data_IF_095763875469
#
_entry.id   IF_095763875469
#
_cell.length_a   1.000
_cell.length_b   1.000
_cell.length_c   1.000
_cell.angle_alpha   90.00
_cell.angle_beta   90.00
_cell.angle_gamma   90.00
#
_symmetry.space_group_name_H-M   'P 1'
#
loop_
_entity.id
_entity.type
_entity.pdbx_description
1 polymer ?
#
# COMPACT_ATOMS: atom_id res chain seq x y z
N UNK A 1 4.23 -12.55 9.28
CA UNK A 1 4.15 -13.62 9.25
C UNK A 1 5.02 -14.49 10.25
N UNK A 2 6.16 -13.95 10.23
CA UNK A 2 7.39 -14.96 11.61
C UNK A 2 6.67 -14.72 13.26
N UNK A 3 6.29 -13.83 13.35
CA UNK A 3 5.45 -13.34 14.52
C UNK A 3 4.04 -13.92 14.99
N UNK A 4 3.59 -13.78 14.12
CA UNK A 4 2.19 -14.79 13.68
C UNK A 4 2.55 -16.30 14.28
N UNK A 5 3.23 -16.91 13.63
CA UNK A 5 4.06 -17.94 13.82
C UNK A 5 4.58 -18.20 15.37
N UNK A 6 5.11 -17.48 15.84
CA UNK A 6 5.86 -17.61 17.13
C UNK A 6 4.84 -17.07 18.22
N UNK A 7 3.31 -16.30 17.49
CA UNK A 7 2.26 -16.29 18.61
C UNK A 7 1.39 -17.13 18.69
N UNK A 8 1.22 -17.75 17.40
CA UNK A 8 0.51 -19.04 17.30
C UNK A 8 0.80 -20.23 18.34
N UNK A 9 -0.13 -20.72 18.69
CA UNK A 9 -0.11 -22.27 19.67
C UNK A 9 0.37 -23.42 18.51
N UNK A 10 1.63 -23.99 19.14
CA UNK A 10 1.82 -25.20 18.69
C UNK A 10 1.50 -26.49 18.35
N UNK A 11 -0.27 -26.12 18.35
CA UNK A 11 -1.22 -27.63 17.67
C UNK A 11 -1.63 -27.34 16.65
N UNK A 12 -2.10 -28.71 16.11
CA UNK A 12 -2.96 -28.48 14.81
C UNK A 12 -4.00 -28.70 15.00
N UNK A 13 -4.48 -28.92 16.48
CA UNK A 13 -6.16 -28.74 16.77
C UNK A 13 -6.43 -27.62 16.99
N UNK A 14 -7.64 -26.63 16.53
CA UNK A 14 -8.07 -25.32 16.74
C UNK A 14 -8.12 -26.03 18.16
N UNK A 15 -9.66 -27.02 18.89
CA UNK A 15 -9.89 -27.06 19.90
C UNK A 15 -8.80 -27.82 21.16
N UNK A 16 -7.90 -27.68 20.75
CA UNK A 16 -7.06 -28.35 21.88
C UNK A 16 -6.95 -27.71 23.33
N UNK A 17 -7.47 -28.44 24.26
CA UNK A 17 -6.80 -27.52 25.80
C UNK A 17 -5.69 -27.02 26.11
N UNK A 18 -4.84 -27.64 24.97
CA UNK A 18 -3.58 -27.02 25.08
C UNK A 18 -2.68 -26.09 24.95
N UNK A 19 -3.71 -24.94 24.43
CA UNK A 19 -3.51 -23.50 23.68
C UNK A 19 -2.75 -22.77 24.98
N UNK A 20 -1.89 -22.47 24.70
CA UNK A 20 -0.44 -21.92 25.25
C UNK A 20 -0.78 -20.27 25.12
N UNK A 21 -1.15 -19.58 26.37
CA UNK A 21 -0.67 -18.39 26.32
C UNK A 21 0.62 -17.42 25.73
N UNK A 22 0.32 -16.64 24.93
CA UNK A 22 1.01 -16.24 23.94
C UNK A 22 2.58 -15.91 25.07
N UNK A 23 3.99 -15.90 24.28
CA UNK A 23 4.99 -15.29 25.23
C UNK A 23 5.05 -13.56 25.29
N UNK A 24 5.12 -13.17 26.37
CA UNK A 24 5.30 -11.73 26.89
C UNK A 24 6.05 -11.20 25.90
N UNK A 25 7.27 -11.84 25.52
CA UNK A 25 8.12 -10.67 24.53
C UNK A 25 7.74 -10.55 22.95
N UNK A 26 6.66 -12.05 22.71
CA UNK A 26 6.54 -11.75 21.58
C UNK A 26 5.38 -10.64 20.73
N UNK A 27 4.63 -10.46 22.44
CA UNK A 27 3.49 -9.51 22.55
C UNK A 27 4.29 -8.59 22.29
N UNK A 28 4.81 -7.85 23.19
CA UNK A 28 5.77 -6.76 22.56
C UNK A 28 6.53 -6.22 21.36
N UNK A 29 6.95 -7.22 20.89
CA UNK A 29 7.37 -7.46 19.40
C UNK A 29 6.37 -7.52 18.55
N UNK A 30 5.02 -7.55 19.17
CA UNK A 30 4.03 -6.93 17.70
C UNK A 30 3.09 -5.52 18.28
N UNK A 31 3.60 -5.14 19.39
CA UNK A 31 3.30 -3.62 20.10
C UNK A 31 4.37 -2.81 19.17
N UNK A 32 5.40 -3.15 19.31
CA UNK A 32 6.38 -2.78 18.41
C UNK A 32 6.20 -2.45 16.99
N UNK A 33 6.23 -3.72 16.62
CA UNK A 33 5.96 -3.93 14.99
C UNK A 33 4.92 -2.52 14.64
N UNK A 34 4.11 -2.82 15.26
CA UNK A 34 2.50 -1.97 15.11
C UNK A 34 3.04 -0.18 15.25
N UNK A 35 3.32 0.20 16.54
CA UNK A 35 4.01 0.99 17.51
C UNK A 35 5.17 2.02 15.80
N UNK A 36 5.94 1.10 15.77
CA UNK A 36 6.73 1.48 14.43
C UNK A 36 6.09 2.21 13.43
N UNK A 37 5.24 1.04 12.67
CA UNK A 37 4.48 1.20 11.28
C UNK A 37 3.96 2.55 11.30
N UNK A 38 2.96 2.85 12.47
CA UNK A 38 2.59 4.52 12.39
C UNK A 38 3.20 5.28 12.43
N UNK A 39 4.26 5.51 13.84
CA UNK A 39 5.04 6.07 14.32
C UNK A 39 5.79 6.55 13.26
N UNK A 40 6.56 5.92 12.11
CA UNK A 40 7.50 5.89 11.53
C UNK A 40 7.17 6.52 10.14
N UNK A 41 5.60 6.02 10.05
CA UNK A 41 5.19 6.55 8.90
C UNK A 41 4.68 8.36 9.03
N UNK A 42 4.54 9.04 10.35
CA UNK A 42 4.45 10.29 10.61
C UNK A 42 5.49 10.66 10.61
N UNK A 43 6.47 10.33 11.00
CA UNK A 43 7.75 10.65 11.23
C UNK A 43 8.77 11.21 10.06
N UNK A 44 8.84 9.99 9.28
CA UNK A 44 9.26 10.13 7.47
C UNK A 44 8.52 11.00 7.08
N UNK A 45 7.25 11.46 7.22
CA UNK A 45 6.24 12.33 6.77
C UNK A 45 7.14 13.99 7.04
N UNK A 46 7.32 14.26 8.27
CA UNK A 46 8.40 15.48 8.95
C UNK A 46 9.56 15.47 8.51
N UNK A 47 9.97 14.55 8.52
CA UNK A 47 11.81 14.42 8.16
C UNK A 47 12.31 14.18 6.66
N UNK A 48 10.97 14.34 5.73
CA UNK A 48 11.20 14.30 4.51
C UNK A 48 11.49 15.78 4.00
N UNK A 49 10.98 16.72 4.79
CA UNK A 49 11.19 18.00 3.97
C UNK A 49 10.14 18.84 2.84
N UNK A 50 9.56 18.20 2.55
CA UNK A 50 7.94 17.95 1.69
C UNK A 50 7.30 19.12 2.23
N UNK A 51 6.95 20.42 1.41
CA UNK A 51 6.40 21.41 1.64
C UNK A 51 4.96 21.15 1.88
N UNK A 52 3.97 20.27 1.55
CA UNK A 52 2.54 19.45 1.67
C UNK A 52 2.59 19.32 2.61
N UNK A 53 3.66 18.69 3.73
CA UNK A 53 3.27 18.07 4.71
C UNK A 53 3.50 19.48 5.79
N UNK A 54 4.08 20.21 5.42
CA UNK A 54 4.60 21.23 6.56
C UNK A 54 3.44 22.26 6.94
N UNK A 55 2.98 22.44 4.92
CA UNK A 55 1.54 23.48 5.12
C UNK A 55 0.25 22.75 5.09
N UNK A 56 0.18 21.50 5.62
CA UNK A 56 -0.55 20.91 5.47
C UNK A 56 -1.57 20.83 5.24
N UNK A 57 -1.16 21.05 3.23
CA UNK A 57 -1.55 20.78 1.96
C UNK A 57 -1.79 19.44 1.26
N UNK A 58 -1.19 18.49 2.27
CA UNK A 58 -0.72 17.00 1.34
C UNK A 58 -2.28 16.42 0.92
N UNK A 59 -3.29 16.63 1.92
CA UNK A 59 -4.44 15.71 1.68
C UNK A 59 -4.95 16.97 0.09
N UNK A 60 -5.09 17.67 -0.22
CA UNK A 60 -5.14 18.77 -1.32
C UNK A 60 -4.32 17.56 -2.81
N UNK A 61 -3.69 16.86 -2.79
CA UNK A 61 -3.04 15.91 -3.68
C UNK A 61 -3.39 14.20 -3.32
N UNK A 62 -3.49 14.11 -2.24
CA UNK A 62 -3.51 12.58 -1.96
C UNK A 62 -4.57 11.93 -2.40
N UNK A 63 -6.31 12.93 -2.56
CA UNK A 63 -7.14 11.53 -2.64
C UNK A 63 -7.05 11.33 -4.22
N UNK A 64 -6.54 12.50 -5.14
CA UNK A 64 -6.36 12.12 -6.75
C UNK A 64 -5.20 11.75 -7.30
N UNK A 65 -4.21 11.64 -6.72
CA UNK A 65 -2.73 10.62 -6.85
C UNK A 65 -2.83 9.72 -6.33
N UNK A 66 -3.00 8.93 -5.36
CA UNK A 66 -2.64 7.61 -5.15
C UNK A 66 -2.95 6.40 -5.89
N UNK A 67 -2.44 5.45 -5.85
CA UNK A 67 -2.60 4.42 -7.20
C UNK A 67 -4.04 4.53 -7.88
N UNK A 68 -4.73 3.75 -6.73
CA UNK A 68 -6.12 3.19 -7.42
C UNK A 68 -7.20 4.09 -6.56
N UNK A 69 -7.76 5.41 -6.64
CA UNK A 69 -8.75 6.05 -6.25
C UNK A 69 -9.66 5.64 -6.79
N UNK A 70 -10.99 5.62 -5.93
CA UNK A 70 -12.02 5.36 -5.97
C UNK A 70 -13.37 6.29 -5.30
N UNK A 71 -14.67 6.36 -5.82
CA UNK A 71 -15.51 7.12 -5.54
C UNK A 71 -15.60 8.08 -4.35
N UNK A 72 -15.21 7.87 -3.25
CA UNK A 72 -15.17 8.18 -1.76
C UNK A 72 -13.77 9.20 -1.96
N UNK A 73 -13.13 8.81 -2.79
CA UNK A 73 -11.62 9.50 -2.77
C UNK A 73 -11.72 11.14 -3.55
N UNK A 74 -12.93 10.93 -4.45
CA UNK A 74 -13.87 11.90 -4.81
C UNK A 74 -14.39 13.18 -4.50
N UNK A 75 -15.02 12.70 -4.00
CA UNK A 75 -15.80 13.39 -2.22
C UNK A 75 -14.81 13.86 -0.87
N UNK A 76 -13.60 13.34 -0.93
CA UNK A 76 -12.77 13.87 0.24
C UNK A 76 -12.06 14.69 -0.48
N UNK A 77 -11.42 14.64 -1.64
CA UNK A 77 -10.71 15.74 -2.52
C UNK A 77 -11.91 16.90 -2.68
N UNK A 78 -12.94 16.97 -2.85
CA UNK A 78 -14.14 17.94 -2.90
C UNK A 78 -14.23 18.75 -1.59
N UNK A 79 -13.53 17.93 -0.58
CA UNK A 79 -14.02 18.96 0.64
C UNK A 79 -12.61 20.21 1.00
N UNK A 80 -13.67 21.56 1.28
CA UNK A 80 -12.80 22.79 1.91
C UNK A 80 -11.55 22.66 2.40
N UNK A 81 -10.50 23.38 2.14
CA UNK A 81 -8.87 23.20 2.36
C UNK A 81 -8.76 23.95 3.49
N UNK A 82 -9.77 24.70 4.20
CA UNK A 82 -9.58 24.65 5.77
C UNK A 82 -10.02 22.76 6.49
N UNK A 83 -11.02 22.03 6.05
CA UNK A 83 -11.00 20.83 6.78
C UNK A 83 -9.80 19.76 6.15
N UNK A 84 -9.28 19.74 5.12
CA UNK A 84 -8.27 18.66 4.79
C UNK A 84 -7.05 19.29 5.40
N UNK A 85 -7.03 20.35 6.23
CA UNK A 85 -5.97 20.93 6.83
C UNK A 85 -5.70 20.56 8.23
N UNK A 86 -7.25 20.42 8.65
CA UNK A 86 -7.48 19.97 9.72
C UNK A 86 -7.31 18.65 10.15
N UNK A 87 -7.81 18.16 8.90
CA UNK A 87 -7.64 16.60 8.97
C UNK A 87 -6.41 15.87 8.96
N UNK A 88 -5.30 16.97 7.83
CA UNK A 88 -4.15 16.26 8.25
C UNK A 88 -2.93 17.05 9.31
N UNK A 89 -3.36 18.00 10.04
CA UNK A 89 -2.98 18.15 11.75
C UNK A 89 -3.41 16.79 12.50
N UNK A 90 -4.82 16.34 12.19
CA UNK A 90 -5.06 15.06 12.70
C UNK A 90 -4.26 13.57 12.30
N UNK A 91 -3.98 14.14 11.25
CA UNK A 91 -3.50 12.78 10.72
C UNK A 91 -1.56 12.75 11.74
N UNK A 92 -1.22 13.96 12.10
CA UNK A 92 0.16 13.20 12.37
C UNK A 92 -0.07 13.81 13.92
N UNK A 93 -1.22 14.00 14.83
CA UNK A 93 -1.55 13.66 16.00
C UNK A 93 -1.83 12.08 16.37
N UNK A 94 -2.74 11.49 15.28
CA UNK A 94 -2.64 10.12 15.15
C UNK A 94 -1.41 9.16 14.97
N UNK A 95 -0.80 9.79 13.87
CA UNK A 95 0.31 8.98 13.98
C UNK A 95 1.47 8.94 14.81
N UNK A 96 1.36 9.96 15.09
CA UNK A 96 2.77 10.24 16.25
C UNK A 96 2.37 9.89 18.14
N UNK A 97 1.19 10.33 17.79
CA UNK A 97 -0.06 10.51 19.32
C UNK A 97 0.16 9.10 19.75
N UNK A 98 -0.84 8.31 19.02
CA UNK A 98 -1.27 7.09 19.08
C UNK A 98 -0.47 5.86 19.52
N UNK A 99 0.48 5.65 18.58
CA UNK A 99 1.46 4.66 19.06
C UNK A 99 2.06 4.83 20.36
N UNK A 100 2.09 5.87 20.67
CA UNK A 100 2.85 5.95 22.56
C UNK A 100 1.70 5.46 23.24
N UNK A 101 0.22 5.35 23.06
CA UNK A 101 -0.81 4.70 24.00
C UNK A 101 -0.69 3.07 23.85
N UNK A 102 0.18 2.60 22.90
CA UNK A 102 0.16 1.00 22.86
C UNK A 102 0.89 0.53 23.46
N UNK A 103 2.34 1.27 24.71
CA UNK A 103 2.73 1.03 25.45
C UNK A 103 2.42 1.30 27.06
N UNK A 104 1.06 1.89 26.99
CA UNK A 104 0.49 2.04 28.72
C UNK A 104 -0.03 1.30 28.71
N UNK A 105 -1.14 1.17 30.02
CA UNK A 105 -1.85 0.15 30.37
C UNK A 105 -2.81 0.15 29.58
N UNK A 106 -3.43 -1.21 30.37
CA UNK A 106 -5.11 -1.39 29.40
C UNK A 106 -5.77 -0.24 28.72
N UNK A 107 -6.60 0.48 29.34
CA UNK A 107 -6.86 1.25 28.90
C UNK A 107 -6.82 2.40 27.78
N UNK A 108 -5.64 2.86 27.86
CA UNK A 108 -5.56 3.95 26.90
C UNK A 108 -4.30 3.14 25.42
N UNK A 109 -4.13 2.17 25.84
CA UNK A 109 -3.35 1.24 24.76
C UNK A 109 -4.59 1.20 23.93
N UNK A 110 -6.13 0.09 24.33
CA UNK A 110 -7.19 0.09 23.51
C UNK A 110 -7.41 0.97 22.81
N UNK A 111 -7.61 2.63 23.47
CA UNK A 111 -7.35 3.58 22.67
C UNK A 111 -6.38 3.89 21.85
N UNK A 112 -5.58 3.92 21.67
CA UNK A 112 -4.61 3.97 21.27
C UNK A 112 -4.85 2.96 19.50
N UNK A 113 -5.11 1.64 19.80
CA UNK A 113 -5.70 0.88 19.21
C UNK A 113 -7.00 0.65 18.26
N UNK A 114 -7.81 1.52 19.10
CA UNK A 114 -8.80 1.75 18.40
C UNK A 114 -8.48 3.37 17.48
N UNK A 115 -7.48 3.84 17.76
CA UNK A 115 -7.51 5.26 16.90
C UNK A 115 -7.07 4.84 15.60
N UNK A 116 -5.89 3.75 15.80
CA UNK A 116 -5.04 3.57 14.93
C UNK A 116 -6.02 2.73 13.89
N UNK A 117 -6.61 2.13 14.23
CA UNK A 117 -7.70 0.98 13.68
C UNK A 117 -8.73 2.06 12.62
N UNK A 118 -9.15 3.10 13.38
CA UNK A 118 -10.16 4.22 12.47
C UNK A 118 -9.32 4.95 11.57
N UNK A 119 -8.04 5.14 11.83
CA UNK A 119 -7.02 5.74 10.92
C UNK A 119 -6.93 5.04 9.06
N UNK A 120 -6.92 3.64 10.06
CA UNK A 120 -6.75 2.66 8.66
C UNK A 120 -7.83 2.57 8.32
N UNK A 121 -8.81 2.60 8.62
CA UNK A 121 -10.17 2.57 8.23
C UNK A 121 -11.00 3.23 7.05
N UNK A 122 -10.17 4.64 7.65
CA UNK A 122 -10.39 5.84 7.01
C UNK A 122 -9.91 5.62 5.27
N UNK A 123 -8.08 5.44 5.72
CA UNK A 123 -7.50 4.78 3.97
C UNK A 123 -8.24 4.13 3.78
N UNK A 124 -8.54 2.99 4.23
CA UNK A 124 -9.27 1.96 3.18
C UNK A 124 -9.99 2.81 2.44
N UNK A 125 -11.36 3.43 2.72
CA UNK A 125 -11.99 3.85 2.36
C UNK A 125 -12.08 4.63 1.64
N UNK A 126 -10.80 5.35 1.71
CA UNK A 126 -10.51 6.58 0.45
C UNK A 126 -9.59 5.95 -0.81
N UNK A 127 -9.50 5.15 -0.45
CA UNK A 127 -8.08 4.33 -1.07
C UNK A 127 -7.94 2.62 -1.33
N UNK A 128 -7.35 2.34 -2.56
CA UNK A 128 -7.34 0.64 -2.75
C UNK A 128 -5.67 0.75 -2.09
N UNK A 129 -5.25 0.33 -0.85
CA UNK A 129 -3.92 -0.18 -0.72
C UNK A 129 -3.65 -2.00 -0.25
N UNK A 130 -4.41 -2.52 -0.66
CA UNK A 130 -4.63 -3.80 -1.08
C UNK A 130 -4.75 -4.60 0.36
N UNK A 131 -4.14 -5.43 1.04
CA UNK A 131 -4.16 -6.01 2.60
C UNK A 131 -3.68 -5.04 3.66
N UNK A 132 -2.72 -4.03 2.98
CA UNK A 132 -1.88 -3.17 4.01
C UNK A 132 -2.63 -3.12 5.34
N UNK A 133 -3.91 -2.41 4.76
CA UNK A 133 -4.89 -1.24 6.33
C UNK A 133 -5.39 -2.55 6.96
N UNK A 134 -5.88 -3.62 6.02
CA UNK A 134 -6.17 -4.58 7.09
C UNK A 134 -5.81 -5.54 7.84
N UNK A 135 -4.06 -5.79 7.24
CA UNK A 135 -3.06 -6.10 8.45
C UNK A 135 -2.86 -5.58 9.64
N UNK A 136 -2.66 -4.30 9.85
CA UNK A 136 -2.76 -2.86 10.51
C UNK A 136 -3.68 -3.35 11.01
N UNK A 137 -4.88 -3.51 11.34
CA UNK A 137 -6.42 -4.07 11.81
C UNK A 137 -6.14 -4.59 12.77
N UNK A 138 -6.06 -5.56 11.72
CA UNK A 138 -5.33 -7.72 12.47
C UNK A 138 -4.39 -7.11 13.97
N UNK A 139 -3.67 -6.18 13.89
CA UNK A 139 -2.68 -5.95 14.35
C UNK A 139 -3.41 -5.81 15.81
N UNK A 140 -4.03 -4.21 15.20
CA UNK A 140 -4.52 -3.28 16.17
C UNK A 140 -5.74 -4.43 17.27
N UNK A 141 -6.55 -5.53 16.32
CA UNK A 141 -7.02 -6.25 17.13
C UNK A 141 -6.11 -7.25 18.65
N UNK A 142 -4.68 -7.52 18.51
CA UNK A 142 -4.05 -8.35 18.78
C UNK A 142 -3.49 -7.65 20.20
N UNK A 143 -3.80 -6.18 20.26
CA UNK A 143 -3.76 -5.15 21.17
C UNK A 143 -4.64 -4.82 22.38
N UNK A 144 -5.83 -5.33 21.98
CA UNK A 144 -7.20 -5.45 22.48
C UNK A 144 -6.91 -6.95 23.82
N UNK A 145 -7.33 -6.15 24.99
CA UNK A 145 -7.56 -7.12 26.29
C UNK A 145 -8.23 -8.41 25.98
N UNK A 146 -8.15 -9.18 26.36
CA UNK A 146 -9.58 -10.03 26.54
C UNK A 146 -10.77 -9.85 27.13
N UNK A 147 -10.82 -9.39 28.08
CA UNK A 147 -11.89 -8.65 28.33
C UNK A 147 -12.66 -7.83 27.71
N UNK A 148 -12.22 -7.20 26.71
CA UNK A 148 -12.67 -5.95 25.57
C UNK A 148 -13.35 -6.89 24.17
N UNK A 149 -12.57 -8.24 24.13
CA UNK A 149 -12.69 -8.87 23.15
C UNK A 149 -14.06 -9.86 23.68
N UNK A 150 -13.78 -10.29 24.48
CA UNK A 150 -14.93 -10.82 24.97
C UNK A 150 -16.50 -10.40 25.61
N UNK A 151 -16.44 -8.84 25.65
CA UNK A 151 -17.51 -8.18 25.40
C UNK A 151 -18.01 -7.95 24.30
N UNK A 152 -17.24 -8.28 23.14
CA UNK A 152 -17.66 -8.39 21.51
C UNK A 152 -18.24 -9.72 21.16
N UNK A 153 -18.05 -10.40 22.14
CA UNK A 153 -17.88 -12.22 21.47
C UNK A 153 -19.95 -12.50 22.70
N UNK A 154 -20.17 -13.28 22.16
CA UNK A 154 -21.68 -14.13 22.24
C UNK A 154 -21.57 -14.51 24.07
N UNK A 155 -22.28 -14.92 24.90
CA UNK A 155 -22.60 -15.16 25.96
C UNK A 155 -21.80 -16.57 26.30
N UNK A 156 -22.83 -17.39 25.07
CA UNK A 156 -22.45 -18.98 24.73
C UNK A 156 -21.28 -19.20 24.62
N UNK A 157 -20.31 -18.20 23.52
CA UNK A 157 -18.76 -18.59 22.95
C UNK A 157 -17.68 -18.48 23.77
N UNK A 158 -18.12 -17.09 24.76
CA UNK A 158 -17.48 -16.65 26.42
C UNK A 158 -17.15 -18.02 27.32
N UNK A 159 -18.21 -18.70 27.61
CA UNK A 159 -18.12 -19.99 28.50
C UNK A 159 -17.01 -21.21 28.05
N UNK A 160 -17.39 -21.24 26.95
CA UNK A 160 -16.13 -22.26 25.76
C UNK A 160 -14.76 -21.75 25.67
N UNK A 161 -14.77 -20.52 26.14
CA UNK A 161 -13.33 -19.76 25.84
C UNK A 161 -12.08 -19.83 26.72
N UNK A 162 -13.05 -19.81 28.62
CA UNK A 162 -12.44 -19.64 29.48
C UNK A 162 -11.94 -21.19 30.21
N UNK A 163 -12.34 -22.34 29.64
CA UNK A 163 -12.00 -23.53 30.01
C UNK A 163 -10.32 -24.04 29.18
N UNK A 164 -9.57 -23.53 28.60
CA UNK A 164 -9.03 -23.71 27.48
C UNK A 164 -7.69 -23.87 27.81
N UNK A 165 -6.87 -22.97 28.64
CA UNK A 165 -5.52 -22.81 29.09
C UNK A 165 -4.22 -22.92 30.09
N UNK A 166 -4.11 -24.11 30.24
CA UNK A 166 -3.19 -24.99 31.25
C UNK A 166 -2.32 -25.79 30.67
N UNK A 167 -1.32 -25.60 29.96
CA UNK A 167 -0.04 -26.59 29.37
C UNK A 167 0.97 -25.70 29.28
N UNK A 168 2.63 -25.63 29.62
CA UNK A 168 3.91 -25.18 29.81
C UNK A 168 4.19 -25.70 28.21
N UNK A 169 4.87 -24.68 27.67
CA UNK A 169 6.00 -25.71 26.36
C UNK A 169 6.75 -26.43 27.02
N UNK A 170 7.70 -27.39 26.22
CA UNK A 170 8.81 -28.24 26.85
C UNK A 170 9.79 -27.08 26.33
N UNK A 171 10.76 -27.58 27.46
CA UNK A 171 12.18 -26.48 27.76
C UNK A 171 13.16 -25.42 26.60
N UNK A 172 13.01 -26.80 25.43
CA UNK A 172 14.01 -26.56 24.65
C UNK A 172 12.95 -25.80 23.44
N UNK A 173 11.99 -25.72 22.96
CA UNK A 173 11.10 -24.91 22.63
C UNK A 173 10.87 -23.58 22.90
N UNK A 174 10.79 -23.19 24.24
CA UNK A 174 11.00 -21.96 25.60
C UNK A 174 11.99 -21.14 24.75
N UNK A 175 13.07 -22.10 24.88
CA UNK A 175 14.31 -21.40 25.00
C UNK A 175 14.38 -21.35 23.14
N UNK A 176 14.22 -21.70 22.44
CA UNK A 176 14.26 -21.06 20.96
C UNK A 176 13.56 -20.32 20.89
N UNK A 177 12.62 -20.52 21.04
CA UNK A 177 11.32 -18.88 20.73
C UNK A 177 12.05 -17.80 21.39
N UNK A 178 12.43 -17.68 22.55
CA UNK A 178 13.37 -16.55 23.63
C UNK A 178 14.30 -16.37 22.56
N UNK A 179 15.23 -17.27 22.50
CA UNK A 179 16.34 -16.76 21.06
C UNK A 179 15.86 -16.12 19.92
N UNK A 180 14.97 -16.71 19.02
CA UNK A 180 14.36 -15.98 18.09
C UNK A 180 13.81 -14.96 18.15
N UNK A 181 12.95 -14.69 19.12
CA UNK A 181 12.53 -13.13 19.64
C UNK A 181 13.52 -12.51 20.09
N UNK A 182 14.48 -12.51 21.06
CA UNK A 182 15.76 -11.63 21.25
C UNK A 182 16.54 -11.16 19.79
N UNK A 183 17.02 -12.38 18.72
CA UNK A 183 17.53 -11.65 17.88
C UNK A 183 16.57 -10.45 16.82
N UNK A 184 15.25 -10.93 17.17
CA UNK A 184 14.27 -10.18 16.37
C UNK A 184 14.28 -8.58 16.60
N UNK A 185 14.31 -8.60 18.43
CA UNK A 185 14.14 -7.47 18.88
C UNK A 185 15.28 -6.75 18.80
N UNK A 186 16.75 -7.12 18.58
CA UNK A 186 17.97 -6.81 18.66
C UNK A 186 18.10 -6.00 16.70
N UNK A 187 17.32 -6.53 15.88
CA UNK A 187 17.26 -6.20 14.79
C UNK A 187 16.10 -5.18 14.60
N UNK A 188 15.46 -5.37 15.31
CA UNK A 188 14.05 -3.81 15.47
C UNK A 188 14.29 -3.08 15.89
N UNK A 189 15.57 -2.64 17.20
CA UNK A 189 16.37 -1.91 17.76
C UNK A 189 17.34 -0.81 17.51
N UNK A 190 18.10 -2.35 16.48
CA UNK A 190 19.01 -1.61 15.40
C UNK A 190 18.60 -0.72 13.86
N UNK A 191 17.36 -0.96 13.43
CA UNK A 191 16.33 -0.53 12.58
C UNK A 191 15.62 0.63 13.09
N UNK A 192 15.40 0.83 14.21
CA UNK A 192 14.98 2.16 15.13
C UNK A 192 16.28 3.10 14.91
N UNK A 193 17.04 2.78 15.65
CA UNK A 193 18.32 3.66 16.04
C UNK A 193 18.66 4.01 14.39
N UNK A 194 18.93 3.21 13.06
CA UNK A 194 19.22 3.46 11.82
C UNK A 194 17.89 4.87 11.08
N UNK A 195 17.22 4.38 11.26
CA UNK A 195 15.97 5.27 11.23
C UNK A 195 15.85 6.60 11.37
N UNK A 196 16.29 6.94 13.05
CA UNK A 196 15.69 8.34 13.76
C UNK A 196 17.58 8.45 13.66
N UNK A 197 18.63 8.26 13.50
CA UNK A 197 19.79 8.81 13.53
C UNK A 197 21.04 8.92 12.31
N UNK A 198 19.88 8.60 10.94
CA UNK A 198 20.28 8.31 9.62
C UNK A 198 21.33 7.82 9.63
N UNK A 199 21.86 7.58 10.36
CA UNK A 199 23.38 6.57 10.42
C UNK A 199 23.37 5.12 10.32
N UNK A 200 24.46 4.52 9.72
CA UNK A 200 24.52 3.28 9.61
C UNK A 200 25.48 2.26 10.60
N UNK A 201 24.88 1.25 10.72
CA UNK A 201 25.53 0.29 12.42
C UNK A 201 26.64 0.18 11.72
N UNK A 202 27.58 -0.36 12.37
CA UNK A 202 29.08 -0.94 12.59
C UNK A 202 29.09 -2.55 12.11
N UNK A 203 29.96 -3.10 11.58
CA UNK A 203 29.99 -4.54 10.89
C UNK A 203 29.69 -5.19 11.56
N UNK A 204 29.69 -6.32 12.74
CA UNK A 204 28.98 -7.57 13.29
C UNK A 204 27.20 -7.47 13.21
N UNK A 205 26.83 -6.30 13.57
CA UNK A 205 25.34 -6.32 12.79
C UNK A 205 24.76 -5.62 11.53
N UNK A 206 25.73 -5.29 10.83
CA UNK A 206 25.52 -4.91 9.83
C UNK A 206 25.69 -6.61 8.76
N UNK A 207 26.42 -7.27 9.37
CA UNK A 207 26.87 -8.93 8.63
C UNK A 207 25.09 -9.32 9.05
N UNK A 208 24.88 -9.47 10.46
CA UNK A 208 23.86 -10.00 10.59
C UNK A 208 22.31 -9.32 9.65
N UNK A 209 22.22 -8.32 9.71
CA UNK A 209 21.37 -7.78 8.91
C UNK A 209 21.19 -8.31 7.37
N UNK A 210 22.87 -8.42 6.76
CA UNK A 210 22.54 -8.59 5.49
C UNK A 210 22.62 -10.42 5.33
N UNK A 211 22.60 -11.39 6.63
CA UNK A 211 22.31 -12.57 6.38
C UNK A 211 20.83 -12.90 6.38
N UNK A 212 20.00 -12.31 7.28
CA UNK A 212 18.60 -11.94 6.92
C UNK A 212 18.10 -11.65 6.43
N UNK A 213 18.62 -10.55 5.38
CA UNK A 213 18.13 -10.39 4.14
C UNK A 213 17.10 -10.15 3.31
N UNK A 214 16.81 -11.61 2.89
CA UNK A 214 16.18 -12.42 2.05
C UNK A 214 15.05 -12.32 2.96
N UNK A 215 14.95 -12.90 4.07
CA UNK A 215 13.46 -12.90 4.69
C UNK A 215 12.48 -12.01 5.06
N UNK A 216 13.52 -10.66 5.04
CA UNK A 216 13.25 -9.37 5.21
C UNK A 216 12.47 -9.01 6.79
N UNK A 217 13.06 -9.68 7.62
CA UNK A 217 12.87 -9.57 8.90
C UNK A 217 12.38 -8.20 9.82
N UNK A 218 12.66 -6.89 8.81
CA UNK A 218 12.83 -5.42 9.32
C UNK A 218 12.71 -4.86 8.05
N UNK A 219 12.17 -3.81 8.49
CA UNK A 219 12.05 -3.22 6.99
C UNK A 219 12.35 -1.37 7.62
N UNK A 220 12.57 -0.40 6.87
CA UNK A 220 12.09 0.97 7.28
C UNK A 220 10.57 1.00 7.15
N UNK A 221 10.22 2.09 7.11
CA UNK A 221 8.81 2.53 7.00
C UNK A 221 8.76 4.22 7.29
N UNK A 222 7.80 4.36 5.82
CA UNK A 222 8.10 5.89 5.18
C UNK A 222 7.03 5.88 4.24
N UNK A 223 6.03 5.24 4.65
CA UNK A 223 5.02 5.72 3.34
C UNK A 223 4.34 6.93 3.34
N UNK A 224 4.44 7.64 1.96
CA UNK A 224 3.41 8.87 1.79
C UNK A 224 4.61 9.80 2.84
N UNK A 225 6.25 9.53 2.44
CA UNK A 225 7.25 10.62 3.30
C UNK A 225 6.84 11.69 2.25
N UNK A 226 6.83 11.93 0.78
CA UNK A 226 6.52 13.03 -0.05
C UNK A 226 5.49 12.84 -1.27
N UNK A 227 4.81 13.77 -1.44
CA UNK A 227 3.28 13.80 -2.10
C UNK A 227 3.53 14.34 -3.57
N UNK A 228 3.04 13.07 -4.14
CA UNK A 228 2.59 13.21 -5.38
C UNK A 228 1.39 14.33 -6.28
N UNK A 229 2.34 16.05 -6.63
CA UNK A 229 1.53 16.57 -6.85
C UNK A 229 1.06 16.50 -8.15
N UNK A 230 1.36 15.58 -9.20
CA UNK A 230 0.78 15.11 -10.52
C UNK A 230 0.14 13.90 -10.33
N UNK A 231 -0.47 13.75 -11.43
CA UNK A 231 -1.31 12.27 -11.80
C UNK A 231 -0.64 11.92 -13.14
N UNK A 232 0.38 11.16 -13.27
CA UNK A 232 0.36 10.97 -15.19
C UNK A 232 -0.08 9.34 -14.92
N UNK A 233 -0.76 9.46 -16.17
CA UNK A 233 -1.39 7.77 -16.70
C UNK A 233 -0.61 7.31 -18.34
N UNK A 234 -0.70 6.32 -18.28
CA UNK A 234 -0.50 5.65 -19.05
C UNK A 234 -1.87 4.81 -19.74
N UNK A 235 -2.00 5.63 -21.37
CA UNK A 235 -3.00 4.58 -21.70
C UNK A 235 -2.79 4.68 -23.21
N UNK A 236 -3.18 3.14 -23.67
CA UNK A 236 -2.51 1.99 -23.86
C UNK A 236 -3.65 2.14 -25.59
N UNK A 237 -3.39 2.08 -26.89
CA UNK A 237 -4.51 1.47 -27.75
C UNK A 237 -4.15 0.76 -29.07
N UNK A 238 -5.07 0.25 -29.42
CA UNK A 238 -4.53 -1.09 -30.44
C UNK A 238 -5.33 -0.90 -31.90
N UNK A 239 -4.89 -1.29 -32.65
CA UNK A 239 -5.43 -0.81 -34.30
C UNK A 239 -5.53 -2.46 -34.55
N UNK A 240 -6.98 -2.38 -34.88
CA UNK A 240 -7.17 -3.47 -35.43
C UNK A 240 -6.82 -3.43 -37.50
N UNK A 241 -7.48 -4.56 -38.23
CA UNK A 241 -6.91 -4.86 -39.13
C UNK A 241 -7.35 -3.39 -40.25
N UNK A 242 -8.90 -3.41 -39.95
CA UNK A 242 -9.25 -2.51 -40.30
C UNK A 242 -8.84 -0.68 -40.37
N UNK A 243 -7.68 -0.75 -39.70
CA UNK A 243 -7.02 0.90 -39.64
C UNK A 243 -7.89 1.59 -38.09
N UNK A 244 -8.53 0.92 -37.10
CA UNK A 244 -9.16 1.93 -36.78
C UNK A 244 -8.70 1.30 -35.22
N UNK A 245 -8.52 2.86 -34.21
CA UNK A 245 -7.32 2.84 -33.14
C UNK A 245 -9.04 2.65 -31.77
N UNK A 246 -8.57 1.66 -31.17
CA UNK A 246 -9.42 1.18 -29.81
C UNK A 246 -8.67 1.33 -29.13
N UNK A 247 -9.14 2.07 -27.34
CA UNK A 247 -8.38 1.64 -26.20
C UNK A 247 -8.57 0.31 -25.27
N UNK A 248 -7.20 0.07 -25.07
CA UNK A 248 -7.00 -1.03 -23.94
C UNK A 248 -7.53 -0.27 -22.50
N UNK A 249 -8.52 -1.15 -21.95
CA UNK A 249 -9.36 -0.79 -20.66
C UNK A 249 -8.35 -2.15 -19.97
N UNK A 250 -8.19 -1.28 -19.11
CA UNK A 250 -7.81 -1.49 -17.55
C UNK A 250 -9.17 -1.46 -16.53
N UNK A 251 -9.13 -2.56 -15.52
CA UNK A 251 -10.10 -3.17 -14.51
C UNK A 251 -10.56 -1.93 -13.46
N UNK A 252 -9.22 -1.48 -12.76
CA UNK A 252 -9.23 -0.54 -11.69
C UNK A 252 -8.36 0.45 -11.64
N UNK A 253 -7.33 0.61 -12.71
CA UNK A 253 -6.87 2.34 -12.69
C UNK A 253 -7.67 3.12 -13.46
N UNK A 254 -7.45 4.45 -13.48
CA UNK A 254 -8.03 5.40 -14.38
C UNK A 254 -7.94 5.24 -15.90
N UNK A 255 -9.20 5.22 -16.53
CA UNK A 255 -8.92 5.74 -17.66
C UNK A 255 -10.27 6.59 -18.83
N UNK A 256 -11.21 5.84 -18.74
CA UNK A 256 -12.40 6.74 -19.53
C UNK A 256 -12.91 8.00 -18.33
N UNK A 257 -13.13 9.26 -18.27
CA UNK A 257 -13.61 10.29 -17.86
C UNK A 257 -14.32 9.88 -16.91
N UNK A 258 -15.61 9.29 -17.79
CA UNK A 258 -17.08 9.19 -16.53
C UNK A 258 -16.74 8.20 -15.75
N UNK A 259 -15.38 7.32 -15.83
CA UNK A 259 -15.50 6.15 -14.67
C UNK A 259 -14.10 6.35 -13.52
N UNK A 260 -15.25 6.42 -12.45
CA UNK A 260 -13.88 6.04 -11.65
C UNK A 260 -13.87 4.73 -10.86
N UNK A 261 -12.66 4.26 -10.66
CA UNK A 261 -12.40 2.83 -9.61
C UNK A 261 -12.90 2.49 -8.89
N UNK A 262 -13.44 1.02 -8.70
CA UNK A 262 -13.70 0.35 -8.11
C UNK A 262 -13.07 -0.10 -6.67
N UNK A 263 -13.85 -0.94 -5.72
CA UNK A 263 -13.02 -1.28 -4.44
C UNK A 263 -12.94 -2.53 -4.87
N UNK A 264 -11.12 -2.71 -4.69
CA UNK A 264 -10.29 -3.75 -4.62
C UNK A 264 -9.77 -4.32 -3.59
N UNK A 265 -10.13 -4.27 -2.22
CA UNK A 265 -9.45 -4.40 -1.03
C UNK A 265 -9.81 -5.75 -0.38
N UNK A 266 -9.54 -6.63 -0.21
CA UNK A 266 -7.74 -7.04 0.13
C UNK A 266 -6.90 -7.43 -1.23
N UNK A 267 -7.55 -7.34 -2.45
CA UNK A 267 -7.10 -7.33 -3.17
C UNK A 267 -6.10 -6.35 -3.62
N UNK A 268 -5.01 -6.49 -4.67
CA UNK A 268 -4.10 -5.66 -4.94
C UNK A 268 -3.19 -5.78 -6.51
N UNK A 269 -4.47 -5.31 -7.43
CA UNK A 269 -4.09 -5.08 -8.78
C UNK A 269 -2.97 -5.12 -9.68
N UNK A 270 -1.86 -5.81 -9.33
CA UNK A 270 -0.76 -5.69 -9.44
C UNK A 270 -0.30 -4.59 -11.01
N UNK A 271 -0.51 -5.11 -12.11
CA UNK A 271 -0.58 -4.35 -13.32
C UNK A 271 -1.18 -3.38 -13.50
N UNK A 272 -1.92 -2.86 -12.48
CA UNK A 272 -2.99 -1.23 -12.36
C UNK A 272 -2.12 -0.73 -11.67
N UNK A 273 -1.57 -1.08 -10.33
CA UNK A 273 -0.71 -0.75 -9.15
C UNK A 273 0.40 -0.49 -10.21
N UNK A 274 1.49 -0.92 -10.81
CA UNK A 274 2.20 -1.29 -11.39
C UNK A 274 2.58 -0.29 -12.30
N UNK A 275 1.34 0.32 -13.74
CA UNK A 275 1.24 1.49 -14.19
C UNK A 275 1.60 2.59 -14.42
N UNK A 276 0.96 2.72 -12.54
CA UNK A 276 0.85 4.04 -11.84
C UNK A 276 2.25 4.34 -11.40
N UNK A 277 3.11 3.84 -11.25
CA UNK A 277 4.58 3.34 -11.04
C UNK A 277 5.24 4.22 -12.35
N UNK A 278 5.08 3.01 -13.44
CA UNK A 278 5.29 3.22 -14.71
C UNK A 278 5.22 5.02 -15.42
N UNK A 279 4.14 5.42 -14.95
CA UNK A 279 3.61 6.86 -15.15
C UNK A 279 4.56 7.77 -14.61
N UNK A 280 4.97 7.67 -12.86
CA UNK A 280 5.40 8.83 -12.78
C UNK A 280 6.96 8.89 -13.65
N UNK A 281 7.61 7.34 -13.30
CA UNK A 281 8.97 7.17 -13.97
C UNK A 281 9.05 7.75 -15.67
N UNK A 282 7.88 7.81 -16.54
CA UNK A 282 7.68 8.72 -17.66
C UNK A 282 7.42 9.94 -17.39
N UNK A 283 6.74 10.26 -16.25
CA UNK A 283 6.85 11.37 -16.20
C UNK A 283 7.98 12.27 -15.84
N UNK A 284 8.55 12.02 -14.95
CA UNK A 284 9.65 12.18 -14.88
C UNK A 284 10.76 12.88 -15.86
N UNK A 285 10.88 11.50 -16.68
CA UNK A 285 11.44 11.44 -17.94
C UNK A 285 11.52 12.71 -18.83
N UNK A 286 9.92 12.53 -19.47
CA UNK A 286 9.57 13.66 -19.70
C UNK A 286 9.77 15.45 -19.61
N UNK A 287 9.62 15.32 -18.05
CA UNK A 287 10.24 16.34 -17.73
C UNK A 287 11.56 16.77 -18.18
N UNK A 288 12.39 16.28 -17.60
CA UNK A 288 13.64 15.74 -18.11
C UNK A 288 14.15 16.11 -19.75
N UNK A 289 13.25 16.35 -20.61
CA UNK A 289 13.37 16.23 -21.83
C UNK A 289 14.04 14.70 -22.84
N UNK A 290 13.62 13.87 -21.72
CA UNK A 290 14.18 12.29 -22.18
C UNK A 290 12.85 11.56 -23.32
N UNK A 291 11.76 12.23 -22.94
CA UNK A 291 10.88 11.83 -23.93
C UNK A 291 10.55 12.53 -25.25
N UNK A 292 10.95 12.24 -26.64
CA UNK A 292 10.74 13.06 -27.31
C UNK A 292 9.20 12.61 -28.39
N UNK A 293 8.32 13.41 -28.61
CA UNK A 293 7.44 13.01 -29.21
C UNK A 293 7.78 11.93 -30.51
N UNK A 294 7.37 10.73 -31.01
CA UNK A 294 7.48 10.10 -32.23
C UNK A 294 9.04 9.09 -31.63
N UNK A 295 9.36 9.60 -30.70
CA UNK A 295 10.70 8.28 -30.45
C UNK A 295 10.36 7.08 -29.18
N UNK A 296 9.77 5.77 -29.28
CA UNK A 296 9.93 4.38 -28.69
C UNK A 296 11.20 4.49 -28.06
N UNK A 297 10.85 5.30 -26.67
CA UNK A 297 12.27 5.06 -26.26
C UNK A 297 11.96 4.00 -24.97
N UNK A 298 11.80 2.83 -25.13
CA UNK A 298 11.14 1.46 -24.03
C UNK A 298 12.74 1.43 -22.74
N UNK A 299 13.83 2.36 -23.05
CA UNK A 299 14.85 2.16 -22.22
C UNK A 299 15.24 3.11 -20.87
N UNK A 300 14.03 3.29 -20.27
CA UNK A 300 14.49 4.47 -19.51
C UNK A 300 14.97 3.87 -17.88
N UNK A 301 14.19 2.59 -17.70
CA UNK A 301 14.93 1.62 -16.29
C UNK A 301 14.76 0.25 -16.94
N UNK A 302 15.22 -0.17 -16.09
CA UNK A 302 14.38 -1.81 -16.09
C UNK A 302 13.63 -2.62 -15.35
N UNK A 303 12.95 -1.05 -14.58
CA UNK A 303 11.62 -1.51 -13.55
C UNK A 303 10.47 -1.20 -14.22
N UNK A 304 10.75 -0.97 -15.61
CA UNK A 304 9.51 -0.08 -15.82
C UNK A 304 8.70 -1.68 -16.62
N UNK A 305 7.01 -1.80 -16.01
CA UNK A 305 6.29 -2.98 -16.68
C UNK A 305 5.93 -2.63 -18.47
N UNK A 306 5.91 -1.22 -18.67
CA UNK A 306 5.02 -1.09 -20.28
C UNK A 306 5.69 -1.74 -21.20
N UNK A 307 6.96 -1.63 -21.33
CA UNK A 307 7.79 -2.51 -22.49
C UNK A 307 7.34 -3.77 -22.43
N UNK A 308 7.19 -4.65 -21.93
CA UNK A 308 6.70 -6.15 -21.71
C UNK A 308 5.53 -6.59 -21.56
N UNK A 309 4.28 -5.46 -21.28
CA UNK A 309 3.17 -5.41 -21.83
C UNK A 309 2.88 -5.33 -22.78
N UNK A 310 3.48 -4.10 -23.53
CA UNK A 310 3.39 -3.96 -25.02
C UNK A 310 3.24 -5.33 -25.95
N UNK A 311 4.90 -5.74 -25.91
CA UNK A 311 4.60 -7.23 -25.98
C UNK A 311 3.99 -8.07 -26.07
N UNK A 312 3.60 -8.13 -24.82
CA UNK A 312 2.50 -9.45 -24.54
C UNK A 312 1.14 -9.25 -25.28
N UNK A 313 0.79 -7.83 -25.28
CA UNK A 313 -0.29 -7.69 -25.75
C UNK A 313 -0.71 -7.57 -27.31
N UNK A 314 0.48 -7.43 -28.13
CA UNK A 314 0.72 -7.47 -29.41
C UNK A 314 0.57 -9.09 -30.00
N UNK A 315 0.77 -10.12 -29.16
CA UNK A 315 0.47 -11.32 -29.29
C UNK A 315 -1.13 -12.23 -28.60
N UNK A 316 -1.49 -11.40 -27.82
CA UNK A 316 -2.60 -11.29 -27.18
C UNK A 316 -2.42 -12.57 -25.82
N UNK A 317 -1.16 -12.68 -25.00
CA UNK A 317 -1.20 -13.10 -24.23
C UNK A 317 -1.86 -13.58 -23.24
N UNK A 318 -2.95 -14.89 -22.94
CA UNK A 318 -3.75 -15.20 -22.16
C UNK A 318 -3.69 -14.58 -21.10
N UNK A 319 -2.98 -14.70 -19.96
CA UNK A 319 -2.85 -14.73 -18.73
C UNK A 319 -2.95 -12.77 -18.77
N UNK A 320 -2.22 -12.21 -19.64
CA UNK A 320 -2.19 -10.92 -19.41
C UNK A 320 -3.60 -10.32 -19.48
N UNK A 321 -4.08 -10.81 -21.08
CA UNK A 321 -5.61 -10.18 -21.58
C UNK A 321 -6.48 -10.34 -20.72
N UNK A 322 -6.64 -11.32 -19.77
CA UNK A 322 -7.09 -11.76 -18.61
C UNK A 322 -7.41 -10.93 -17.31
N UNK A 323 -6.50 -10.22 -17.19
CA UNK A 323 -6.00 -8.46 -16.26
C UNK A 323 -7.33 -7.82 -16.75
N UNK A 324 -7.27 -7.50 -17.99
CA UNK A 324 -7.89 -6.34 -19.19
C UNK A 324 -9.35 -6.51 -18.07
N UNK A 325 -10.05 -5.65 -18.67
CA UNK A 325 -11.21 -5.52 -18.35
C UNK A 325 -11.87 -5.58 -19.52
N UNK A 326 -11.42 -5.10 -20.79
CA UNK A 326 -11.80 -5.21 -21.95
C UNK A 326 -10.65 -5.58 -22.63
N UNK A 327 -10.33 -6.94 -23.74
CA UNK A 327 -9.34 -7.27 -24.65
C UNK A 327 -9.66 -7.18 -26.18
N UNK A 328 -8.49 -6.95 -26.57
CA UNK A 328 -8.56 -6.62 -27.78
C UNK A 328 -9.25 -8.26 -28.81
N UNK A 329 -10.31 -7.67 -29.48
CA UNK A 329 -11.11 -8.63 -30.63
C UNK A 329 -10.36 -9.35 -31.36
N UNK A 330 -9.75 -8.96 -31.89
CA UNK A 330 -8.20 -9.17 -32.73
C UNK A 330 -6.96 -8.91 -32.31
N UNK A 331 -6.31 -9.99 -33.04
CA UNK A 331 -4.62 -9.62 -33.01
C UNK A 331 -4.06 -8.33 -33.36
N UNK A 332 -3.64 -7.23 -32.42
CA UNK A 332 -3.15 -5.71 -33.17
C UNK A 332 -2.26 -5.97 -33.62
N UNK A 333 -2.83 -4.72 -34.87
CA UNK A 333 -1.56 -4.84 -36.03
C UNK A 333 -0.65 -3.58 -35.48
N UNK A 334 -0.64 -2.77 -34.65
CA UNK A 334 -0.06 -1.68 -33.75
C UNK A 334 -0.79 -1.70 -32.84
N UNK A 335 0.56 -1.15 -32.18
CA UNK A 335 0.17 -0.69 -30.37
C UNK A 335 0.39 0.94 -30.09
N UNK A 336 0.31 1.80 -29.79
CA UNK A 336 0.74 3.16 -29.10
C UNK A 336 0.65 3.16 -27.88
N UNK A 337 0.99 4.40 -27.09
CA UNK A 337 0.40 4.13 -25.30
C UNK A 337 0.87 6.11 -25.40
N UNK A 338 0.29 6.79 -24.63
CA UNK A 338 -0.11 8.06 -24.27
C UNK A 338 0.48 8.18 -22.84
N UNK A 339 1.17 9.13 -22.65
CA UNK A 339 1.14 9.65 -21.06
C UNK A 339 0.20 11.36 -20.93
N UNK A 340 -1.03 10.94 -20.15
CA UNK A 340 -2.19 11.94 -19.82
C UNK A 340 -1.84 12.23 -18.52
N UNK A 341 -1.94 13.60 -18.17
CA UNK A 341 -2.13 14.38 -17.06
C UNK A 341 -3.46 14.31 -16.55
N UNK A 342 -3.78 13.39 -15.68
CA UNK A 342 -5.25 13.32 -14.55
C UNK A 342 -5.74 14.46 -13.52
N UNK A 343 -6.30 14.76 -13.62
CA UNK A 343 -7.17 15.41 -12.36
C UNK A 343 -8.33 15.09 -12.09
N UNK A 344 -8.91 14.76 -10.81
CA UNK A 344 -10.51 15.24 -10.34
C UNK A 344 -11.26 16.08 -11.15
N UNK A 345 -12.36 16.10 -11.83
CA UNK A 345 -13.29 17.13 -11.83
C UNK A 345 -13.80 18.03 -10.59
N UNK A 346 -13.70 19.06 -10.59
CA UNK A 346 -14.45 19.71 -9.55
C UNK A 346 -16.26 19.43 -9.33
N UNK A 347 -16.86 20.20 -8.74
CA UNK A 347 -18.31 19.55 -8.42
C UNK A 347 -19.01 20.20 -9.36
N UNK A 348 -18.42 21.68 -9.84
CA UNK A 348 -18.96 22.38 -11.12
C UNK A 348 -19.12 21.24 -12.34
N UNK A 349 -17.53 20.87 -13.00
CA UNK A 349 -17.36 20.35 -14.03
C UNK A 349 -18.21 19.23 -13.68
N UNK A 350 -18.26 18.22 -12.53
CA UNK A 350 -19.16 16.79 -12.95
C UNK A 350 -19.85 17.53 -12.94
N UNK A 351 -21.01 18.38 -12.19
CA UNK A 351 -22.18 18.25 -12.47
C UNK A 351 -22.87 18.84 -14.04
N UNK A 352 -21.87 19.23 -15.07
CA UNK A 352 -22.08 19.35 -16.36
C UNK A 352 -21.57 18.22 -17.21
N UNK A 353 -20.36 18.01 -16.78
CA UNK A 353 -19.80 16.67 -17.61
C UNK A 353 -20.33 15.47 -17.58
N UNK A 354 -20.67 14.95 -16.05
CA UNK A 354 -21.24 13.84 -15.56
C UNK A 354 -19.50 12.76 -14.84
N UNK A 355 -18.34 13.47 -15.61
CA UNK A 355 -17.40 13.39 -15.70
C UNK A 355 -16.49 12.97 -14.37
N UNK A 356 -15.81 12.31 -13.91
CA UNK A 356 -15.40 11.94 -12.33
C UNK A 356 -13.43 12.70 -12.95
N UNK A 357 -13.54 12.34 -14.13
CA UNK A 357 -11.80 13.16 -14.37
C UNK A 357 -11.79 13.96 -15.68
N UNK A 358 -10.91 14.91 -15.34
CA UNK A 358 -10.16 15.71 -16.96
C UNK A 358 -9.00 15.57 -16.83
N UNK A 359 -8.51 14.91 -18.12
CA UNK A 359 -7.60 15.02 -18.90
C UNK A 359 -6.39 15.48 -19.70
N UNK A 360 -5.10 16.01 -19.31
CA UNK A 360 -4.40 16.59 -20.66
C UNK A 360 -3.54 15.87 -21.22
N UNK A 361 -3.18 15.55 -22.20
CA UNK A 361 -2.28 14.92 -23.49
C UNK A 361 -0.93 15.57 -23.04
N UNK A 362 0.29 14.89 -22.23
CA UNK A 362 1.56 15.38 -21.96
C UNK A 362 2.32 14.30 -23.35
N UNK A 363 2.56 13.45 -23.92
CA UNK A 363 2.90 12.79 -24.73
C UNK A 363 2.25 11.45 -25.51
N UNK A 364 2.52 11.00 -26.51
CA UNK A 364 1.80 10.18 -27.48
C UNK A 364 3.50 9.33 -28.46
N UNK A 365 3.40 8.10 -27.86
CA UNK A 365 4.97 7.27 -28.51
C UNK A 365 3.77 7.47 -30.49
N UNK A 366 4.93 6.82 -31.02
CA UNK A 366 5.20 6.56 -32.44
C UNK A 366 4.22 5.12 -32.22
N UNK A 367 3.46 4.74 -33.44
CA UNK A 367 3.03 3.39 -33.32
C UNK A 367 4.09 1.98 -33.51
N UNK A 368 3.98 1.01 -32.81
CA UNK A 368 4.62 -0.30 -32.32
C UNK A 368 4.10 -1.07 -33.34
N UNK A 369 4.67 -1.90 -34.25
CA UNK A 369 4.19 -2.49 -35.02
C UNK A 369 5.59 -3.90 -34.99
N UNK A 370 5.10 -4.77 -34.46
CA UNK A 370 5.93 -6.41 -34.87
C UNK A 370 6.59 -6.31 -36.15
N UNK A 371 7.42 -5.77 -36.28
CA UNK A 371 8.39 -6.89 -37.41
C UNK A 371 8.22 -8.22 -37.08
N UNK A 372 7.64 -8.80 -37.94
CA UNK A 372 7.90 -10.45 -38.55
C UNK A 372 9.60 -10.38 -38.65
N UNK A 373 9.84 -11.60 -37.50
CA UNK A 373 10.77 -12.07 -37.49
C UNK A 373 11.62 -12.54 -38.62
N UNK A 374 12.80 -12.26 -39.18
CA UNK A 374 13.39 -12.23 -40.68
C UNK A 374 14.02 -13.87 -40.87
#
# INVERSE_FOLDING_TARGET
GLLAILWAPLTWRLNSPLAKRPSRLVHWLLVLLLARLVFFGGLAKLQSGDPTWTDCTALSYYFWTQPLPWWPAWIAASLPAWILKLVCVGIFILELGAPLLLFLPRVPRTIGAILIAGLMLCIAATGNYGFFNWLAIVLCLSMLDDGVLLMLWPPAARARIAVGLRHAPGLLVRWGRRGVSAVLLLLVLVSIREQVTVSRVGQPIASLQQAVRAWRPVGHYGLFATMTKTRPEINIEWRDAEGTWHPVRFRWKPGPLHRVGGFCQPGMPRLDWQLWFDALTYEAAFNQGGLRPGQFNLRITNRVVLPMLLRQLMVLDPPVVALLEESPSSTPTSLRWHLDQYRFTTTAERAESGDWWSKTRLFSSSPLVLQAAP
#
